data_IF_782586852792
#
_entry.id   IF_782586852792
#
_cell.length_a   1.000
_cell.length_b   1.000
_cell.length_c   1.000
_cell.angle_alpha   90.00
_cell.angle_beta   90.00
_cell.angle_gamma   90.00
#
_symmetry.space_group_name_H-M   'P 1'
#
loop_
_entity.id
_entity.type
_entity.pdbx_description
1 polymer ?
#
# COMPACT_ATOMS: atom_id res chain seq x y z
N UNK A 1 10.46 48.52 31.96
CA UNK A 1 9.67 47.11 31.58
C UNK A 1 9.81 45.76 32.46
N UNK A 2 9.53 46.10 33.53
CA UNK A 2 10.14 45.01 34.92
C UNK A 2 10.22 43.71 34.43
N UNK A 3 11.12 43.08 35.86
CA UNK A 3 11.98 41.99 35.08
C UNK A 3 11.14 40.53 35.05
N UNK A 4 9.89 41.29 35.69
CA UNK A 4 8.33 40.44 35.48
C UNK A 4 8.00 39.69 34.42
N UNK A 5 8.21 40.94 33.57
CA UNK A 5 8.01 40.55 31.82
C UNK A 5 8.69 39.86 31.64
N UNK A 6 9.76 40.22 31.55
CA UNK A 6 11.33 39.48 30.99
C UNK A 6 10.81 37.79 31.08
N UNK A 7 10.40 37.39 32.44
CA UNK A 7 10.81 35.90 33.11
C UNK A 7 9.53 35.19 32.64
N UNK A 8 8.14 36.07 32.41
CA UNK A 8 7.21 35.39 31.11
C UNK A 8 7.26 34.92 30.03
N UNK A 9 7.95 35.65 29.07
CA UNK A 9 8.46 35.70 27.83
C UNK A 9 9.45 34.81 27.71
N UNK A 10 10.39 34.28 28.57
CA UNK A 10 11.09 33.21 28.45
C UNK A 10 10.32 32.17 28.99
N UNK A 11 9.53 32.05 29.69
CA UNK A 11 8.95 30.82 29.87
C UNK A 11 8.02 30.77 29.01
N UNK A 12 7.26 31.25 27.84
CA UNK A 12 6.35 30.88 26.71
C UNK A 12 7.40 30.90 25.53
N UNK A 13 8.54 31.26 25.59
CA UNK A 13 9.25 30.65 24.36
C UNK A 13 10.17 29.89 24.48
N UNK A 14 10.39 29.16 26.02
CA UNK A 14 10.84 27.59 26.66
C UNK A 14 9.59 26.51 26.18
N UNK A 15 8.44 27.07 26.21
CA UNK A 15 6.97 26.25 25.69
C UNK A 15 6.68 25.94 24.56
N UNK A 16 7.33 26.80 23.54
CA UNK A 16 7.21 26.61 21.46
C UNK A 16 8.22 25.98 21.06
N UNK A 17 9.41 26.05 22.00
CA UNK A 17 10.91 25.23 21.50
C UNK A 17 10.52 23.50 21.72
N UNK A 18 9.63 23.36 22.68
CA UNK A 18 9.31 22.01 23.05
C UNK A 18 8.15 20.75 22.32
N UNK A 19 7.55 21.80 21.23
CA UNK A 19 6.55 21.32 20.84
C UNK A 19 6.65 20.65 19.24
N UNK A 20 7.67 20.73 19.12
CA UNK A 20 8.53 20.94 17.73
C UNK A 20 9.10 19.43 17.34
N UNK A 21 9.78 18.74 18.37
CA UNK A 21 10.58 17.76 18.90
C UNK A 21 10.05 16.52 18.57
N UNK A 22 8.37 16.22 18.13
CA UNK A 22 8.00 15.08 18.40
C UNK A 22 7.49 14.41 17.40
N UNK A 23 7.71 14.93 16.54
CA UNK A 23 6.72 13.48 15.31
C UNK A 23 7.34 13.90 14.11
N UNK A 24 8.99 13.51 14.39
CA UNK A 24 9.41 12.10 13.01
C UNK A 24 9.38 11.08 14.05
N UNK A 25 7.86 10.61 13.44
CA UNK A 25 7.79 8.79 13.02
C UNK A 25 8.62 8.37 12.28
N UNK A 26 10.04 8.19 12.23
CA UNK A 26 11.33 7.42 11.80
C UNK A 26 10.02 6.20 11.05
N UNK A 27 9.89 6.20 10.16
CA UNK A 27 9.88 4.94 9.13
C UNK A 27 10.97 4.07 9.37
N UNK A 28 10.59 3.18 10.40
CA UNK A 28 11.37 1.77 10.75
C UNK A 28 11.58 0.74 9.16
N UNK A 29 12.53 1.36 8.80
CA UNK A 29 12.84 0.26 7.51
C UNK A 29 12.68 -0.84 8.34
N UNK A 30 11.77 -1.80 8.07
CA UNK A 30 11.04 -2.69 8.11
C UNK A 30 12.06 -3.59 7.34
N UNK A 31 12.59 -4.64 7.75
CA UNK A 31 13.62 -5.64 7.26
C UNK A 31 12.66 -6.30 6.68
N UNK A 32 13.10 -6.93 4.90
CA UNK A 32 12.46 -7.72 4.33
C UNK A 32 12.07 -8.81 5.03
N UNK A 33 10.28 -9.19 5.43
CA UNK A 33 9.73 -10.54 6.08
C UNK A 33 10.25 -11.14 4.92
N UNK A 34 10.64 -12.68 5.78
CA UNK A 34 10.90 -14.31 4.83
C UNK A 34 9.81 -14.94 4.89
N UNK A 35 9.16 -15.15 3.15
CA UNK A 35 8.02 -15.68 2.84
C UNK A 35 8.22 -17.53 2.27
N UNK A 36 8.04 -18.39 3.00
CA UNK A 36 8.46 -19.40 2.64
C UNK A 36 7.51 -20.81 2.84
N UNK A 37 7.49 -21.48 1.84
CA UNK A 37 6.58 -22.85 2.24
C UNK A 37 6.94 -23.83 3.88
N UNK A 38 6.15 -24.20 4.67
CA UNK A 38 6.31 -24.93 5.77
C UNK A 38 5.49 -26.61 5.07
N UNK A 39 5.11 -27.51 6.57
CA UNK A 39 4.72 -28.55 6.10
C UNK A 39 3.33 -28.02 5.81
N UNK A 40 2.31 -28.20 4.96
CA UNK A 40 1.20 -28.06 4.85
C UNK A 40 0.76 -26.73 5.26
N UNK A 41 1.83 -26.06 5.09
CA UNK A 41 0.97 -23.89 5.44
C UNK A 41 2.60 -23.59 5.12
N UNK A 42 2.32 -21.89 4.46
CA UNK A 42 2.96 -20.79 4.60
C UNK A 42 3.70 -20.62 5.70
N UNK A 43 4.61 -19.92 5.39
CA UNK A 43 5.37 -19.61 6.80
C UNK A 43 5.55 -18.13 6.47
N UNK A 44 5.51 -17.42 7.17
CA UNK A 44 5.74 -15.28 7.46
C UNK A 44 6.65 -15.16 8.07
N UNK A 45 8.22 -14.71 8.55
CA UNK A 45 8.78 -14.90 8.93
C UNK A 45 9.15 -16.12 10.22
N UNK A 46 9.01 -17.67 9.81
CA UNK A 46 9.06 -18.72 10.28
C UNK A 46 7.44 -18.92 11.11
N UNK A 47 7.06 -17.93 11.25
CA UNK A 47 5.50 -18.58 11.84
C UNK A 47 4.34 -18.58 10.92
N UNK A 48 3.80 -19.84 11.45
CA UNK A 48 2.57 -20.26 10.08
C UNK A 48 1.15 -18.80 9.29
N UNK A 49 1.39 -18.92 8.57
CA UNK A 49 0.57 -17.71 8.30
C UNK A 49 -0.57 -18.22 6.90
N UNK A 50 -1.81 -18.48 7.38
CA UNK A 50 -2.98 -18.49 6.49
C UNK A 50 -3.07 -17.20 5.57
N UNK A 51 -2.95 -17.10 4.16
CA UNK A 51 -3.16 -16.11 3.00
C UNK A 51 -4.91 -16.22 3.32
N UNK A 52 -5.44 -15.00 3.26
CA UNK A 52 -6.53 -14.62 2.86
C UNK A 52 -6.73 -13.47 1.96
N UNK A 53 -7.13 -13.86 0.62
CA UNK A 53 -6.59 -12.77 -0.03
C UNK A 53 -8.24 -12.57 -0.95
N UNK A 54 -8.34 -11.10 -0.88
CA UNK A 54 -9.66 -10.75 -2.07
C UNK A 54 -9.13 -10.55 -3.30
N UNK A 55 -9.51 -10.67 -4.64
CA UNK A 55 -9.19 -10.27 -5.76
C UNK A 55 -9.58 -9.26 -5.89
N UNK A 56 -8.75 -8.14 -6.44
CA UNK A 56 -9.15 -6.50 -7.00
C UNK A 56 -8.71 -6.40 -8.12
N UNK A 57 -9.16 -6.15 -8.76
CA UNK A 57 -8.90 -5.72 -10.22
C UNK A 57 -8.80 -3.74 -10.42
N UNK A 58 -7.86 -2.97 -9.86
CA UNK A 58 -7.36 -1.88 -9.81
C UNK A 58 -7.72 -1.03 -11.27
N UNK A 59 -7.59 -1.18 -12.32
CA UNK A 59 -8.25 -0.41 -13.36
C UNK A 59 -9.77 -0.39 -13.53
N UNK A 60 -10.43 -1.83 -12.95
CA UNK A 60 -11.73 -1.35 -12.93
C UNK A 60 -12.46 -0.44 -11.94
N UNK A 61 -11.54 -0.08 -10.72
CA UNK A 61 -12.15 1.01 -9.78
C UNK A 61 -11.11 2.40 -10.24
N UNK A 62 -11.61 3.78 -9.82
CA UNK A 62 -11.50 4.79 -10.25
C UNK A 62 -10.84 5.17 -9.09
N UNK A 63 -9.38 5.90 -9.12
CA UNK A 63 -8.51 5.52 -8.59
C UNK A 63 -8.74 6.15 -6.63
N UNK A 64 -9.46 7.22 -7.12
CA UNK A 64 -9.74 7.63 -5.14
C UNK A 64 -10.72 7.03 -4.94
N UNK A 65 -10.57 5.75 -5.27
CA UNK A 65 -11.78 4.73 -4.11
C UNK A 65 -10.64 3.44 -3.98
N UNK A 66 -9.42 3.66 -4.47
CA UNK A 66 -8.45 2.32 -3.85
C UNK A 66 -8.51 1.81 -2.65
N UNK A 67 -7.78 3.31 -2.02
CA UNK A 67 -8.06 2.65 -0.64
C UNK A 67 -9.08 2.33 0.60
N UNK A 68 -10.38 2.81 -0.08
CA UNK A 68 -11.25 2.59 0.20
C UNK A 68 -11.81 0.85 0.15
N UNK A 69 -11.71 0.42 -1.07
CA UNK A 69 -11.75 -0.88 -1.43
C UNK A 69 -11.01 -1.99 -0.61
N UNK A 70 -9.45 -1.43 -0.74
CA UNK A 70 -8.77 -2.13 0.23
C UNK A 70 -9.12 -2.12 1.72
N UNK A 71 -9.35 -0.93 2.35
CA UNK A 71 -10.30 -1.01 3.81
C UNK A 71 -11.35 -2.24 4.06
N UNK A 72 -12.10 -2.00 2.58
CA UNK A 72 -13.64 -2.68 2.90
C UNK A 72 -13.03 -4.09 2.88
N UNK A 73 -11.57 -4.88 2.15
CA UNK A 73 -11.14 -6.12 2.02
C UNK A 73 -11.13 -6.24 3.73
N UNK A 74 -9.89 -5.58 4.12
CA UNK A 74 -9.60 -5.50 5.16
C UNK A 74 -10.88 -5.93 6.52
N UNK A 75 -11.66 -5.19 6.33
CA UNK A 75 -12.67 -5.57 7.36
C UNK A 75 -13.44 -6.71 7.15
N UNK A 76 -13.77 -7.04 5.61
CA UNK A 76 -14.05 -8.42 5.56
C UNK A 76 -13.26 -9.84 6.59
N UNK A 77 -12.03 -9.50 6.98
CA UNK A 77 -10.80 -10.30 7.57
C UNK A 77 -9.84 -10.91 6.61
N UNK A 78 -9.54 -10.09 5.25
CA UNK A 78 -8.89 -10.33 4.47
C UNK A 78 -7.06 -9.86 4.81
N UNK A 79 -6.11 -10.72 4.96
CA UNK A 79 -4.81 -10.27 4.64
C UNK A 79 -4.11 -9.98 3.88
N UNK A 80 -4.33 -10.33 2.55
CA UNK A 80 -3.85 -9.47 1.67
C UNK A 80 -5.31 -9.42 0.26
N UNK A 81 -4.64 -8.39 -1.20
CA UNK A 81 -5.37 -8.50 -2.07
C UNK A 81 -4.75 -9.36 -2.98
N UNK A 82 -4.97 -9.96 -3.82
CA UNK A 82 -4.81 -10.37 -5.44
C UNK A 82 -4.97 -9.68 -6.11
N UNK A 83 -4.18 -9.46 -7.05
CA UNK A 83 -4.12 -8.25 -8.52
C UNK A 83 -3.67 -9.20 -9.61
N UNK A 84 -4.35 -8.75 -10.82
CA UNK A 84 -3.26 -8.60 -11.93
C UNK A 84 -2.89 -7.92 -12.51
N UNK A 85 -1.70 -8.20 -13.53
CA UNK A 85 -1.38 -7.09 -14.36
C UNK A 85 -1.88 -6.67 -15.61
N UNK A 86 -2.45 -5.93 -15.91
CA UNK A 86 -3.33 -6.14 -17.33
C UNK A 86 -2.72 -5.65 -18.73
N UNK A 87 -1.88 -6.28 -19.32
CA UNK A 87 -1.09 -6.19 -20.48
C UNK A 87 -1.84 -5.01 -20.88
N UNK A 88 -3.00 -5.25 -21.90
CA UNK A 88 -3.29 -4.57 -22.80
C UNK A 88 -3.60 -3.12 -22.24
N UNK A 89 -4.07 -2.50 -20.85
CA UNK A 89 -4.13 -1.25 -20.30
C UNK A 89 -2.54 -0.73 -19.94
N UNK A 90 -1.47 -1.14 -20.05
CA UNK A 90 -0.51 -0.88 -19.53
C UNK A 90 0.46 -0.12 -21.09
N UNK A 91 0.22 -1.40 -21.79
CA UNK A 91 1.14 -1.17 -23.44
C UNK A 91 -0.37 -0.94 -24.08
N UNK A 92 -0.62 -0.20 -24.89
CA UNK A 92 -1.66 0.71 -25.37
C UNK A 92 -0.90 0.69 -26.82
N UNK A 93 0.03 0.77 -27.21
CA UNK A 93 0.95 0.32 -28.26
C UNK A 93 1.87 0.04 -28.23
N UNK A 94 2.51 -0.78 -29.03
CA UNK A 94 3.82 -1.66 -29.09
C UNK A 94 4.91 -0.93 -28.61
N UNK A 95 5.64 -1.09 -27.49
CA UNK A 95 6.89 -0.72 -26.62
C UNK A 95 6.07 0.57 -25.85
N UNK A 96 5.17 1.00 -25.77
CA UNK A 96 4.85 2.39 -24.89
C UNK A 96 3.88 2.21 -23.93
N UNK A 97 4.88 1.76 -22.56
CA UNK A 97 4.19 1.43 -21.36
C UNK A 97 3.22 2.91 -20.77
N UNK A 98 2.18 2.79 -19.94
CA UNK A 98 1.41 3.68 -19.08
C UNK A 98 1.19 3.47 -18.01
N UNK A 99 1.85 3.21 -17.23
CA UNK A 99 1.75 3.11 -15.32
C UNK A 99 1.35 4.60 -14.36
N UNK A 100 0.37 5.20 -15.31
CA UNK A 100 -0.23 6.79 -14.35
C UNK A 100 -1.38 6.34 -14.29
N UNK A 101 -2.24 7.29 -13.59
CA UNK A 101 -3.22 8.05 -13.29
C UNK A 101 -4.07 6.51 -12.10
N UNK A 102 -5.16 6.15 -13.48
CA UNK A 102 -5.57 4.28 -13.26
C UNK A 102 -5.15 3.53 -13.26
N UNK A 103 -3.85 3.15 -14.07
CA UNK A 103 -2.88 2.21 -14.05
C UNK A 103 -1.82 2.06 -13.32
N UNK A 104 -1.28 2.96 -11.92
CA UNK A 104 -0.32 3.52 -11.48
C UNK A 104 -0.28 2.11 -10.37
N UNK A 105 -0.47 1.08 -10.72
CA UNK A 105 -0.23 -0.48 -10.23
C UNK A 105 0.76 -0.01 -8.98
N UNK A 106 1.88 0.54 -8.79
CA UNK A 106 2.58 0.66 -7.88
C UNK A 106 1.94 1.32 -6.92
N UNK A 107 1.28 2.65 -6.88
CA UNK A 107 0.98 3.14 -5.89
C UNK A 107 -0.66 2.42 -5.43
N UNK A 108 -1.15 1.50 -6.08
CA UNK A 108 -2.21 0.42 -5.22
C UNK A 108 -1.60 -0.19 -4.62
N UNK A 109 -0.20 -0.69 -4.90
CA UNK A 109 0.41 -1.62 -3.70
C UNK A 109 0.83 -0.76 -2.77
N UNK A 110 1.36 0.61 -2.85
CA UNK A 110 1.81 1.05 -1.89
C UNK A 110 0.63 1.25 -0.58
N UNK A 111 -0.82 1.60 -1.56
CA UNK A 111 -2.25 1.79 -0.74
C UNK A 111 -2.44 0.44 0.17
N UNK A 112 -2.26 -0.87 -0.42
CA UNK A 112 -2.02 -2.24 -0.20
C UNK A 112 -1.44 -1.89 1.64
N UNK A 113 -0.21 -1.77 1.12
CA UNK A 113 0.95 -1.63 2.59
C UNK A 113 0.67 -1.10 3.20
N UNK A 114 0.69 0.51 3.24
CA UNK A 114 -0.18 1.34 4.18
C UNK A 114 -1.45 1.14 4.96
N UNK A 115 -2.24 -0.02 4.11
CA UNK A 115 -3.17 -0.75 5.13
C UNK A 115 -3.25 -1.97 5.79
N UNK A 116 -1.95 -2.35 5.76
CA UNK A 116 -1.11 -3.08 6.34
C UNK A 116 -1.55 -4.77 5.63
N UNK A 117 -2.10 -4.67 4.21
CA UNK A 117 -2.55 -5.74 3.66
C UNK A 117 -1.03 -6.20 2.62
N UNK A 118 -0.99 -7.73 2.66
CA UNK A 118 0.17 -7.92 1.17
C UNK A 118 -0.54 -7.96 0.21
N UNK A 119 0.59 -7.98 -0.77
CA UNK A 119 -0.55 -8.04 -2.21
C UNK A 119 0.39 -9.36 -3.31
N UNK A 120 -0.62 -10.12 -3.54
CA UNK A 120 -0.40 -10.86 -4.33
C UNK A 120 -0.81 -10.61 -6.47
N UNK A 121 0.82 -9.97 -6.89
CA UNK A 121 0.70 -10.02 -8.11
C UNK A 121 0.49 -11.27 -9.30
N UNK A 122 0.10 -10.84 -9.93
CA UNK A 122 -0.12 -12.04 -11.43
C UNK A 122 0.26 -11.28 -12.22
N UNK A 123 1.49 -11.34 -13.36
CA UNK A 123 1.98 -10.71 -14.10
C UNK A 123 1.16 -11.09 -15.53
N UNK A 124 0.21 -12.12 -15.78
CA UNK A 124 -0.05 -12.27 -17.04
C UNK A 124 0.97 -13.42 -17.41
N UNK A 125 1.27 -13.32 -18.89
CA UNK A 125 0.15 -12.90 -19.70
C UNK A 125 -1.34 -12.31 -20.06
N UNK A 126 -1.67 -13.93 -19.84
CA UNK A 126 -2.94 -13.55 -19.96
C UNK A 126 -3.72 -13.71 -18.29
N UNK A 127 -5.02 -12.88 -18.26
CA UNK A 127 -5.86 -12.67 -17.24
C UNK A 127 -7.33 -13.65 -17.53
N UNK A 128 -7.76 -14.42 -16.29
CA UNK A 128 -8.83 -14.96 -16.54
C UNK A 128 -10.16 -14.10 -15.45
N UNK A 129 -9.87 -13.09 -16.06
CA UNK A 129 -10.98 -11.86 -15.06
C UNK A 129 -12.01 -11.20 -16.09
N UNK A 130 -12.49 -12.00 -17.07
CA UNK A 130 -13.78 -11.69 -18.40
C UNK A 130 -13.06 -10.33 -18.72
N UNK A 131 -11.75 -10.12 -19.34
CA UNK A 131 -11.27 -9.52 -19.52
C UNK A 131 -11.40 -9.03 -20.86
N UNK A 132 -10.93 -8.34 -21.54
CA UNK A 132 -11.02 -8.31 -22.86
C UNK A 132 -10.29 -8.85 -23.42
N UNK A 133 -10.19 -9.60 -24.85
CA UNK A 133 -8.88 -10.82 -25.44
C UNK A 133 -7.94 -11.13 -24.14
N UNK A 134 -8.41 -11.25 -23.21
CA UNK A 134 -7.57 -11.98 -21.91
C UNK A 134 -6.57 -10.75 -21.71
N UNK A 135 -6.84 -9.49 -21.69
CA UNK A 135 -5.55 -8.70 -21.06
C UNK A 135 -4.48 -8.72 -22.18
N UNK A 136 -4.47 -9.23 -23.54
CA UNK A 136 -3.34 -9.16 -24.31
C UNK A 136 -3.69 -7.84 -25.28
N UNK A 137 -2.30 -7.43 -25.29
CA UNK A 137 -2.85 -5.97 -26.17
C UNK A 137 -3.28 -6.29 -27.74
#
# INVERSE_FOLDING_TARGET
>A
MTTKTIKTWMLTAAMLLTATAGLQAATKATKPGTFTTGDKTFLLNGEPFVVKAAEVHYPRIPRPYWEHRIQMCKALGMNAVCIYIFWNIHEQREGEFDFTGNNDVAEFCRLAQKNGMYVIVRPGPYVCAEWEMGGLP
#
